data_IF_571074180696
#
_entry.id   IF_571074180696
#
_cell.length_a   1.000
_cell.length_b   1.000
_cell.length_c   1.000
_cell.angle_alpha   90.00
_cell.angle_beta   90.00
_cell.angle_gamma   90.00
#
_symmetry.space_group_name_H-M   'P 1'
#
loop_
_entity.id
_entity.type
_entity.pdbx_description
1 polymer ?
#
# COMPACT_ATOMS: atom_id res chain seq x y z
N UNK A 1 23.62 -3.11 9.02
CA UNK A 1 22.58 -1.86 9.36
C UNK A 1 21.38 -2.63 9.83
N UNK A 2 20.69 -3.80 9.00
CA UNK A 2 19.44 -4.48 9.62
C UNK A 2 19.40 -5.10 10.50
N UNK A 3 20.30 -5.68 11.41
CA UNK A 3 20.23 -6.21 12.75
C UNK A 3 20.72 -4.86 13.78
N UNK A 4 20.95 -3.66 13.91
CA UNK A 4 21.12 -2.40 14.85
C UNK A 4 19.31 -2.34 15.26
N UNK A 5 18.66 -2.06 14.20
CA UNK A 5 17.40 -1.45 14.81
C UNK A 5 16.46 -2.68 15.13
N UNK A 6 16.80 -3.95 14.96
CA UNK A 6 16.43 -5.18 16.04
C UNK A 6 16.80 -5.04 17.51
N UNK A 7 18.26 -5.09 17.44
CA UNK A 7 18.90 -4.66 19.13
C UNK A 7 18.66 -3.67 19.38
N UNK A 8 18.13 -2.54 18.62
CA UNK A 8 17.83 -1.01 19.56
C UNK A 8 16.48 -1.10 19.76
N UNK A 9 15.26 -1.54 18.99
CA UNK A 9 14.05 -2.53 19.44
C UNK A 9 13.73 -3.07 20.61
N UNK A 10 14.39 -4.38 20.84
CA UNK A 10 14.80 -4.66 21.74
C UNK A 10 15.26 -4.51 23.14
N UNK A 11 16.21 -3.58 22.87
CA UNK A 11 16.98 -2.72 24.03
C UNK A 11 15.45 -1.48 24.62
N UNK A 12 15.06 -1.46 23.65
CA UNK A 12 13.83 -0.35 24.22
C UNK A 12 12.62 -0.78 25.14
N UNK A 13 12.45 -2.15 24.61
CA UNK A 13 11.61 -2.76 25.21
C UNK A 13 11.79 -3.55 26.44
N UNK A 14 13.22 -3.98 26.51
CA UNK A 14 13.75 -4.73 27.73
C UNK A 14 13.74 -3.58 28.95
N UNK A 15 14.12 -1.92 28.75
CA UNK A 15 14.40 -1.00 29.40
C UNK A 15 12.95 -0.33 29.68
N UNK A 16 11.82 -0.99 29.17
CA UNK A 16 10.78 -0.17 29.63
C UNK A 16 10.34 1.29 28.57
N UNK A 17 10.87 1.74 27.77
CA UNK A 17 11.17 3.17 26.93
C UNK A 17 10.42 2.98 25.89
N UNK A 18 9.25 2.37 25.65
CA UNK A 18 8.23 1.95 24.66
C UNK A 18 6.64 3.23 25.42
N UNK A 19 5.99 3.68 24.49
CA UNK A 19 5.73 3.67 23.06
C UNK A 19 7.14 4.68 22.45
N UNK A 20 8.04 4.67 21.53
CA UNK A 20 8.99 5.00 20.82
C UNK A 20 8.25 5.90 19.12
N UNK A 21 8.42 7.26 18.80
CA UNK A 21 8.31 7.40 17.76
C UNK A 21 9.91 7.27 17.00
N UNK A 22 9.93 6.93 15.80
CA UNK A 22 11.28 7.18 15.10
C UNK A 22 10.83 7.77 13.97
N UNK A 23 11.33 8.52 13.87
CA UNK A 23 11.03 9.92 12.53
C UNK A 23 12.28 9.21 11.26
N UNK A 24 11.60 8.26 10.45
CA UNK A 24 12.47 8.17 9.09
C UNK A 24 11.87 8.76 8.15
N UNK A 25 12.88 9.69 7.47
CA UNK A 25 12.28 10.63 6.35
C UNK A 25 11.85 9.99 4.98
N UNK A 26 12.00 8.80 4.93
CA UNK A 26 11.94 7.87 3.49
C UNK A 26 10.53 6.61 3.72
N UNK A 27 9.88 6.91 2.91
CA UNK A 27 9.15 6.07 3.13
C UNK A 27 9.24 4.37 3.30
N UNK A 28 10.06 4.18 1.92
CA UNK A 28 10.78 2.62 1.48
C UNK A 28 11.79 2.46 2.94
N UNK A 29 12.15 3.23 3.79
CA UNK A 29 12.51 2.87 4.69
C UNK A 29 11.65 2.08 6.31
N UNK A 30 10.37 3.13 6.15
CA UNK A 30 9.61 2.57 6.79
C UNK A 30 9.10 1.54 6.72
N UNK A 31 9.04 0.86 5.59
CA UNK A 31 8.08 -0.01 5.39
C UNK A 31 9.05 -1.40 5.63
N UNK A 32 10.75 -0.72 5.14
CA UNK A 32 11.57 -1.52 5.39
C UNK A 32 12.24 -2.48 6.85
N UNK A 33 12.03 -1.15 7.76
CA UNK A 33 11.91 -1.14 9.14
C UNK A 33 10.53 -2.14 9.52
N UNK A 34 9.49 -2.34 9.58
CA UNK A 34 8.45 -2.70 9.80
C UNK A 34 8.31 -3.99 9.43
N UNK A 35 8.67 -4.08 8.18
CA UNK A 35 9.42 -6.00 7.96
C UNK A 35 10.50 -6.53 8.72
N UNK A 36 11.48 -5.88 8.58
CA UNK A 36 12.40 -6.41 9.88
C UNK A 36 11.72 -6.38 10.99
N UNK A 37 11.16 -5.99 12.00
CA UNK A 37 10.65 -6.35 13.06
C UNK A 37 9.70 -6.93 13.06
N UNK A 38 8.81 -7.08 11.94
CA UNK A 38 7.76 -8.71 12.30
C UNK A 38 8.75 -9.79 11.65
N UNK A 39 9.74 -10.00 10.70
CA UNK A 39 10.60 -10.97 10.60
C UNK A 39 11.65 -11.48 11.64
N UNK A 40 12.13 -10.27 12.11
CA UNK A 40 12.82 -10.89 13.81
C UNK A 40 11.75 -11.02 14.85
N UNK A 41 10.61 -11.20 14.51
CA UNK A 41 9.27 -11.93 15.76
C UNK A 41 9.12 -11.04 16.82
N UNK A 42 9.32 -9.55 16.12
CA UNK A 42 9.43 -8.55 17.45
C UNK A 42 7.63 -8.63 18.00
N UNK A 43 7.59 -9.55 19.01
CA UNK A 43 5.98 -9.16 19.31
C UNK A 43 6.08 -7.97 20.46
N UNK A 44 5.23 -6.80 20.21
CA UNK A 44 5.31 -5.45 20.78
C UNK A 44 3.49 -5.36 21.63
N UNK A 45 2.93 -6.85 21.71
CA UNK A 45 1.27 -6.81 22.05
C UNK A 45 1.51 -7.66 22.80
N UNK A 46 0.50 -7.88 23.70
CA UNK A 46 0.64 -9.36 24.77
C UNK A 46 -0.35 -9.60 24.48
N UNK A 47 -0.48 -11.03 24.58
CA UNK A 47 -1.65 -12.05 24.15
C UNK A 47 -3.11 -11.62 24.50
N UNK A 48 -3.48 -10.85 25.55
CA UNK A 48 -4.57 -10.02 25.57
C UNK A 48 -5.27 -9.20 23.90
N UNK A 49 -3.67 -8.35 23.93
CA UNK A 49 -4.09 -7.28 22.66
C UNK A 49 -3.93 -8.22 21.51
N UNK A 50 -3.14 -8.47 21.31
CA UNK A 50 -3.20 -9.75 20.07
C UNK A 50 -4.99 -10.21 19.93
N UNK A 51 -5.59 -11.14 21.03
CA UNK A 51 -6.66 -11.36 21.03
C UNK A 51 -7.87 -9.86 20.72
N UNK A 52 -7.83 -9.37 21.51
CA UNK A 52 -8.53 -8.43 20.75
C UNK A 52 -8.81 -7.61 19.56
N UNK A 53 -7.22 -7.36 19.17
CA UNK A 53 -7.05 -6.93 17.83
C UNK A 53 -7.38 -7.67 16.66
N UNK A 54 -7.26 -9.35 16.90
CA UNK A 54 -8.18 -10.07 16.27
C UNK A 54 -9.38 -10.13 16.74
N UNK A 55 -10.04 -10.21 17.14
CA UNK A 55 -11.52 -9.87 17.49
C UNK A 55 -12.23 -8.94 16.25
N UNK A 56 -11.64 -7.86 16.45
CA UNK A 56 -11.66 -6.62 16.10
C UNK A 56 -11.53 -6.30 14.66
N UNK A 57 -10.33 -7.37 14.53
CA UNK A 57 -9.90 -7.54 12.88
C UNK A 57 -11.30 -8.30 11.62
N UNK A 58 -11.03 -9.31 12.72
CA UNK A 58 -12.49 -10.36 12.38
C UNK A 58 -13.59 -9.63 12.65
N UNK A 59 -14.18 -8.75 13.07
CA UNK A 59 -15.39 -8.17 13.03
C UNK A 59 -15.50 -7.52 11.63
N UNK A 60 -14.39 -6.54 11.59
CA UNK A 60 -14.63 -5.89 10.38
C UNK A 60 -14.25 -6.62 9.34
N UNK A 61 -13.68 -7.95 9.19
CA UNK A 61 -13.66 -8.25 7.78
C UNK A 61 -15.19 -9.28 7.67
N UNK A 62 -15.60 -9.37 8.67
CA UNK A 62 -16.74 -9.98 9.17
C UNK A 62 -17.88 -9.21 7.78
N UNK A 63 -18.20 -7.98 7.53
CA UNK A 63 -18.68 -7.04 7.24
C UNK A 63 -18.60 -7.07 5.74
N UNK A 64 -17.38 -7.70 5.10
CA UNK A 64 -17.32 -7.59 3.60
C UNK A 64 -17.82 -9.17 3.17
N UNK A 65 -17.72 -8.80 1.84
CA UNK A 65 -18.40 -10.14 1.07
C UNK A 65 -17.61 -11.14 1.09
N UNK A 66 -17.93 -12.61 1.09
CA UNK A 66 -17.35 -13.87 1.80
C UNK A 66 -16.27 -13.86 0.48
N UNK A 67 -16.05 -13.51 -1.32
CA UNK A 67 -15.66 -13.18 -1.68
C UNK A 67 -13.72 -12.79 -1.40
N UNK A 68 -14.76 -11.12 -0.91
CA UNK A 68 -13.33 -10.35 -0.10
C UNK A 68 -13.15 -10.55 1.29
N UNK A 69 -13.26 -11.72 1.90
CA UNK A 69 -12.89 -12.27 3.32
C UNK A 69 -11.82 -12.61 2.36
N UNK A 70 -11.56 -13.61 1.71
CA UNK A 70 -10.42 -14.18 1.21
C UNK A 70 -9.24 -13.49 0.77
N UNK A 71 -9.46 -12.46 0.21
CA UNK A 71 -8.89 -11.22 -0.69
C UNK A 71 -7.28 -10.81 0.01
N UNK A 72 -6.30 -11.17 -0.18
CA UNK A 72 -5.32 -10.04 0.53
C UNK A 72 -5.91 -8.46 0.18
N UNK A 73 -6.41 -7.76 1.39
CA UNK A 73 -6.44 -6.44 1.64
C UNK A 73 -5.95 -5.87 1.17
N UNK A 74 -4.50 -6.29 0.73
CA UNK A 74 -3.75 -5.53 0.09
C UNK A 74 -2.40 -6.52 -0.87
N UNK A 75 -3.01 -5.99 -2.03
CA UNK A 75 -1.82 -6.62 -2.99
C UNK A 75 -0.85 -5.41 -3.53
N UNK A 76 0.58 -6.09 -4.07
CA UNK A 76 1.57 -4.93 -4.59
C UNK A 76 1.58 -5.43 -5.93
N UNK A 77 1.42 -4.89 -6.84
CA UNK A 77 0.79 -5.26 -8.52
C UNK A 77 1.80 -4.53 -9.74
N UNK A 78 2.43 -5.28 -10.59
CA UNK A 78 2.69 -4.80 -11.56
C UNK A 78 1.88 -4.07 -12.75
N UNK A 79 2.08 -3.55 -13.60
CA UNK A 79 0.84 -3.16 -14.78
C UNK A 79 0.28 -4.67 -15.60
N UNK A 80 0.78 -5.45 -15.87
CA UNK A 80 0.85 -6.46 -16.15
C UNK A 80 -0.47 -7.13 -15.77
N UNK A 81 -0.80 -7.35 -14.18
CA UNK A 81 -2.02 -7.38 -13.56
C UNK A 81 -3.39 -7.09 -14.49
N UNK A 82 -3.30 -5.72 -14.45
CA UNK A 82 -4.37 -4.92 -14.91
C UNK A 82 -4.73 -5.25 -16.08
N UNK A 83 -4.39 -5.89 -17.25
CA UNK A 83 -4.17 -6.49 -18.54
C UNK A 83 -5.80 -7.76 -18.58
N UNK A 84 -5.13 -8.56 -17.33
CA UNK A 84 -5.35 -10.08 -17.39
C UNK A 84 -6.05 -10.83 -16.56
N UNK A 85 -6.78 -10.17 -15.89
CA UNK A 85 -7.11 -10.64 -14.45
C UNK A 85 -8.52 -10.11 -14.03
N UNK A 86 -9.93 -10.50 -13.87
CA UNK A 86 -10.94 -10.14 -13.26
C UNK A 86 -10.80 -9.77 -11.65
N UNK A 87 -10.20 -8.86 -11.38
CA UNK A 87 -10.05 -8.92 -9.79
C UNK A 87 -10.41 -7.33 -9.30
N UNK A 88 -11.58 -6.81 -9.36
CA UNK A 88 -11.53 -5.26 -8.67
C UNK A 88 -11.57 -5.46 -6.92
N UNK A 89 -11.29 -3.74 -7.36
CA UNK A 89 -10.42 -3.35 -5.85
C UNK A 89 -11.30 -2.48 -5.35
N UNK A 90 -11.67 -2.10 -4.07
CA UNK A 90 -12.32 -1.02 -3.18
C UNK A 90 -11.43 0.29 -3.63
N UNK A 91 -10.36 0.32 -3.76
CA UNK A 91 -9.13 1.16 -3.74
C UNK A 91 -7.66 0.88 -4.52
N UNK A 92 -7.48 1.63 -5.71
CA UNK A 92 -6.34 1.52 -6.18
C UNK A 92 -5.18 2.83 -5.88
N UNK A 93 -4.36 2.19 -5.59
CA UNK A 93 -2.98 3.04 -5.20
C UNK A 93 -1.91 3.03 -6.34
N UNK A 94 -1.48 4.09 -6.64
CA UNK A 94 -0.55 4.39 -7.65
C UNK A 94 1.04 5.42 -6.72
N UNK A 95 2.42 4.31 -6.94
CA UNK A 95 3.30 5.05 -5.59
C UNK A 95 3.67 6.28 -6.51
N UNK A 96 3.97 6.53 -8.02
CA UNK A 96 4.20 7.17 -8.95
C UNK A 96 3.62 7.10 -10.14
N UNK A 97 3.53 8.49 -10.66
CA UNK A 97 3.25 8.55 -12.09
C UNK A 97 3.95 8.07 -13.55
N UNK A 98 5.23 7.88 -12.99
CA UNK A 98 5.84 7.38 -13.62
C UNK A 98 6.70 5.65 -13.88
N UNK A 99 6.90 5.30 -15.23
CA UNK A 99 7.65 3.73 -15.13
C UNK A 99 8.74 3.89 -15.83
N UNK A 100 9.39 2.80 -15.55
CA UNK A 100 10.51 2.21 -16.50
C UNK A 100 10.06 1.36 -17.52
N UNK A 101 10.24 1.61 -18.91
CA UNK A 101 9.90 1.07 -20.12
C UNK A 101 10.54 0.51 -20.68
N UNK A 102 12.15 0.03 -20.12
CA UNK A 102 13.64 -0.90 -20.07
C UNK A 102 14.31 0.14 -20.52
N UNK A 103 14.32 1.48 -21.11
CA UNK A 103 14.75 2.34 -21.60
C UNK A 103 15.09 3.93 -20.28
N UNK A 104 13.96 4.25 -20.35
CA UNK A 104 13.81 5.48 -19.28
C UNK A 104 12.72 5.25 -18.44
N UNK A 105 12.73 6.14 -17.79
CA UNK A 105 11.32 6.64 -16.62
C UNK A 105 10.93 7.78 -17.49
N UNK A 106 9.09 7.12 -18.06
CA UNK A 106 8.71 8.12 -18.65
C UNK A 106 7.34 8.11 -18.01
N UNK A 107 6.73 9.33 -18.12
CA UNK A 107 5.12 9.00 -17.75
C UNK A 107 4.20 8.28 -18.49
N UNK A 108 3.16 7.71 -16.97
CA UNK A 108 2.22 6.76 -17.92
C UNK A 108 1.51 6.91 -18.81
N UNK A 109 1.39 6.20 -19.75
CA UNK A 109 0.29 6.85 -21.03
C UNK A 109 -1.15 6.47 -20.25
N UNK A 110 -2.24 7.51 -20.93
CA UNK A 110 -3.44 8.08 -20.44
C UNK A 110 -4.14 6.25 -20.42
N UNK A 111 -4.10 5.19 -21.70
CA UNK A 111 -4.25 4.21 -21.12
C UNK A 111 -3.88 2.95 -20.58
N UNK A 112 -2.61 3.40 -20.17
CA UNK A 112 -2.39 2.60 -18.76
C UNK A 112 -2.24 2.73 -17.76
N UNK A 113 -2.69 4.41 -17.28
CA UNK A 113 -3.63 4.88 -16.13
C UNK A 113 -4.57 4.10 -15.92
N UNK A 114 -5.95 4.85 -17.32
CA UNK A 114 -7.07 4.46 -16.81
C UNK A 114 -7.40 2.67 -17.05
N UNK A 115 -6.74 1.65 -17.44
CA UNK A 115 -6.52 0.24 -17.21
C UNK A 115 -6.40 -0.09 -16.19
N UNK A 116 -5.26 0.53 -15.08
CA UNK A 116 -5.04 0.16 -13.66
C UNK A 116 -6.00 1.18 -12.82
N UNK A 117 -6.77 2.66 -13.00
CA UNK A 117 -7.44 3.29 -12.51
C UNK A 117 -8.67 2.52 -12.38
N UNK A 118 -9.14 2.02 -13.53
CA UNK A 118 -10.23 1.38 -13.59
C UNK A 118 -10.76 -0.08 -12.57
N UNK A 119 -9.60 -0.09 -12.12
CA UNK A 119 -9.63 -1.98 -11.35
C UNK A 119 -10.35 -1.22 -10.08
N UNK A 120 -10.11 0.14 -9.24
CA UNK A 120 -10.82 0.70 -8.30
C UNK A 120 -12.66 0.88 -8.53
N UNK A 121 -13.57 0.57 -7.55
CA UNK A 121 -14.58 -0.11 -7.75
C UNK A 121 -15.23 -1.19 -7.65
N UNK A 122 -15.99 -1.66 -6.83
CA UNK A 122 -16.76 -3.14 -7.34
C UNK A 122 -18.17 -2.76 -7.76
N UNK A 123 -18.35 -3.29 -9.07
CA UNK A 123 -19.67 -2.99 -9.63
C UNK A 123 -21.20 -3.69 -8.20
N UNK A 124 -21.60 -2.82 -8.10
CA UNK A 124 -22.92 -3.45 -7.13
C UNK A 124 -22.24 -3.54 -5.68
N UNK A 125 -21.30 -3.06 -5.13
CA UNK A 125 -20.99 -3.43 -3.61
C UNK A 125 -20.27 -1.48 -3.57
N UNK A 126 -19.63 -1.11 -4.23
CA UNK A 126 -19.14 0.17 -4.13
C UNK A 126 -19.82 1.56 -5.33
N UNK A 127 -20.04 2.42 -3.96
CA UNK A 127 -21.02 3.58 -4.86
C UNK A 127 -19.91 4.19 -5.78
N UNK A 128 -18.36 4.56 -5.49
CA UNK A 128 -17.25 4.98 -6.26
C UNK A 128 -16.36 3.77 -6.18
N UNK A 129 -15.28 3.79 -7.12
CA UNK A 129 -13.93 3.42 -6.93
C UNK A 129 -13.12 4.74 -6.27
N UNK A 130 -11.78 4.54 -5.92
CA UNK A 130 -10.94 5.44 -5.04
C UNK A 130 -9.93 5.00 -5.63
N UNK A 131 -8.83 6.23 -6.46
CA UNK A 131 -8.08 5.85 -6.76
C UNK A 131 -6.86 7.15 -6.00
N UNK A 132 -6.03 7.00 -5.10
CA UNK A 132 -4.83 7.79 -4.57
C UNK A 132 -3.45 7.60 -5.32
N UNK A 133 -3.21 8.68 -5.62
CA UNK A 133 -1.77 8.69 -5.79
C UNK A 133 -0.81 9.21 -5.11
N UNK A 134 0.07 8.44 -4.54
CA UNK A 134 1.16 8.87 -3.57
C UNK A 134 2.53 10.05 -3.39
N UNK A 135 2.59 11.00 -2.78
CA UNK A 135 3.39 12.17 -3.35
C UNK A 135 4.60 11.69 -2.54
N UNK A 136 5.61 11.64 -3.27
CA UNK A 136 7.13 11.01 -2.64
C UNK A 136 7.47 12.68 -1.92
N UNK A 137 7.20 13.60 -1.62
CA UNK A 137 7.71 14.99 -0.98
C UNK A 137 7.61 15.86 -2.61
N UNK A 138 7.49 15.01 -3.55
CA UNK A 138 7.64 16.03 -4.91
C UNK A 138 5.99 15.36 -5.39
N UNK A 139 5.65 16.78 -5.65
CA UNK A 139 4.02 16.82 -6.30
C UNK A 139 4.22 16.88 -7.70
N UNK A 140 3.49 15.67 -8.20
CA UNK A 140 3.52 16.03 -9.79
C UNK A 140 3.16 17.49 -10.24
N UNK A 141 3.40 18.01 -11.78
CA UNK A 141 3.05 19.01 -12.26
C UNK A 141 1.31 18.61 -12.48
N UNK A 142 0.36 20.11 -12.51
CA UNK A 142 -0.70 20.11 -12.89
C UNK A 142 -0.57 19.22 -14.50
N UNK A 143 0.46 19.83 -15.51
CA UNK A 143 0.82 19.67 -16.64
C UNK A 143 1.09 17.83 -16.96
N UNK A 144 1.39 17.51 -15.97
CA UNK A 144 1.59 16.15 -15.57
C UNK A 144 0.36 14.94 -15.79
N UNK A 145 -0.54 15.27 -14.80
CA UNK A 145 -1.82 15.10 -14.71
C UNK A 145 -2.70 15.05 -15.26
N UNK A 146 -2.73 16.11 -15.80
CA UNK A 146 -3.95 16.15 -17.20
C UNK A 146 -3.00 15.55 -18.58
N UNK A 147 -1.94 15.55 -18.31
CA UNK A 147 -1.28 14.85 -19.85
C UNK A 147 -1.38 13.15 -19.32
N UNK A 148 -1.84 12.70 -18.24
CA UNK A 148 -1.83 11.50 -17.61
C UNK A 148 -3.62 10.80 -17.83
N UNK A 149 -4.16 11.68 -16.87
CA UNK A 149 -5.28 11.86 -17.01
C UNK A 149 -6.49 12.07 -17.90
N UNK A 150 -6.06 12.92 -18.67
CA UNK A 150 -7.15 13.75 -19.78
C UNK A 150 -6.57 13.57 -20.76
N UNK A 151 -4.87 13.04 -21.26
CA UNK A 151 -4.77 12.51 -22.55
C UNK A 151 -5.74 11.33 -23.54
N UNK A 152 -5.49 11.66 -24.57
CA UNK A 152 -6.02 11.38 -25.84
C UNK A 152 -5.81 9.46 -25.75
N UNK A 153 -6.38 8.90 -26.21
CA UNK A 153 -5.78 7.41 -26.19
C UNK A 153 -5.49 7.00 -27.50
N UNK A 154 -3.65 7.26 -27.58
CA UNK A 154 -3.11 6.72 -28.27
C UNK A 154 -1.50 5.46 -28.35
#
# INVERSE_FOLDING_TARGET
MKFFWVKLIRYLTSSKWIPAVVFSLSRKKCDFLAELASSAGLVLTTTTEQHKISVFMKSQIAKLDKEDQNLRQVLFATETFAVGVNMPAKTVVFEDISKFDGCSRRLLKPAEFIQMAGRAGRRGQDDCGIVLLLTGGHFPSEHDLNAMMMGKFT
#
